data_IF_195622866329
#
_entry.id   IF_195622866329
#
_cell.length_a   1.000
_cell.length_b   1.000
_cell.length_c   1.000
_cell.angle_alpha   90.00
_cell.angle_beta   90.00
_cell.angle_gamma   90.00
#
_symmetry.space_group_name_H-M   'P 1'
#
loop_
_entity.id
_entity.type
_entity.pdbx_description
1 polymer ?
#
# COMPACT_ATOMS: atom_id res chain seq x y z
N UNK A 1 -29.13 -11.86 -11.21
CA UNK A 1 -29.33 -11.83 -9.92
C UNK A 1 -28.99 -12.51 -8.94
N UNK A 2 -28.11 -14.12 -8.89
CA UNK A 2 -27.64 -14.98 -8.47
C UNK A 2 -26.11 -14.79 -8.66
N UNK A 3 -25.80 -14.33 -9.38
CA UNK A 3 -23.98 -13.81 -9.64
C UNK A 3 -23.46 -12.20 -8.87
N UNK A 4 -24.81 -11.74 -8.64
CA UNK A 4 -23.99 -10.73 -8.08
C UNK A 4 -23.99 -11.18 -6.20
N UNK A 5 -25.01 -11.69 -5.82
CA UNK A 5 -25.49 -12.25 -4.75
C UNK A 5 -24.05 -13.06 -4.02
N UNK A 6 -23.80 -13.95 -4.99
CA UNK A 6 -22.74 -15.32 -4.82
C UNK A 6 -21.38 -13.96 -4.61
N UNK A 7 -21.55 -13.26 -5.46
CA UNK A 7 -20.05 -12.06 -5.32
C UNK A 7 -19.90 -11.52 -3.99
N UNK A 8 -21.29 -11.08 -3.84
CA UNK A 8 -21.41 -10.31 -2.57
C UNK A 8 -21.23 -11.11 -1.05
N UNK A 9 -21.10 -12.42 -1.08
CA UNK A 9 -21.06 -13.06 -0.65
C UNK A 9 -19.65 -13.28 0.01
N UNK A 10 -18.83 -13.52 -1.10
CA UNK A 10 -17.50 -14.05 -0.80
C UNK A 10 -16.25 -12.58 -0.85
N UNK A 11 -17.03 -11.66 -1.07
CA UNK A 11 -16.58 -10.69 -0.50
C UNK A 11 -16.49 -10.55 0.88
N UNK A 12 -17.64 -10.42 1.09
CA UNK A 12 -17.73 -10.51 2.71
C UNK A 12 -17.12 -11.43 3.31
N UNK A 13 -16.88 -12.58 2.74
CA UNK A 13 -16.69 -14.12 3.58
C UNK A 13 -14.88 -13.90 3.58
N UNK A 14 -14.45 -12.60 2.56
CA UNK A 14 -13.06 -12.18 2.41
C UNK A 14 -12.40 -10.97 3.47
N UNK A 15 -13.37 -10.45 3.33
CA UNK A 15 -13.64 -9.31 4.52
C UNK A 15 -13.71 -9.52 6.12
N UNK A 16 -13.88 -10.94 6.52
CA UNK A 16 -14.50 -10.94 7.33
C UNK A 16 -13.21 -12.16 8.30
N UNK A 17 -12.27 -12.15 7.08
CA UNK A 17 -11.28 -13.34 7.22
C UNK A 17 -9.78 -12.81 8.00
N UNK A 18 -9.45 -14.11 9.00
CA UNK A 18 -8.60 -13.34 10.16
C UNK A 18 -7.25 -12.77 8.69
N UNK A 19 -7.11 -13.41 8.08
CA UNK A 19 -5.78 -13.09 7.04
C UNK A 19 -5.79 -11.57 5.90
N UNK A 20 -7.18 -11.18 6.04
CA UNK A 20 -7.55 -9.57 6.25
C UNK A 20 -7.07 -8.29 7.16
N UNK A 21 -7.67 -8.87 8.31
CA UNK A 21 -7.22 -8.31 9.96
C UNK A 21 -6.14 -7.92 9.81
N UNK A 22 -5.14 -9.13 9.12
CA UNK A 22 -3.73 -9.09 9.31
C UNK A 22 -3.63 -8.30 8.47
N UNK A 23 -3.45 -8.42 7.31
CA UNK A 23 -3.01 -7.97 6.41
C UNK A 23 -3.64 -6.50 6.04
N UNK A 24 -4.56 -5.79 6.64
CA UNK A 24 -5.23 -4.47 6.93
C UNK A 24 -3.96 -4.02 8.56
N UNK A 25 -3.98 -4.96 9.20
CA UNK A 25 -3.00 -4.33 10.77
C UNK A 25 -1.10 -3.74 9.91
N UNK A 26 -1.03 -5.03 9.27
CA UNK A 26 0.56 -4.66 8.48
C UNK A 26 0.29 -3.66 7.54
N UNK A 27 -0.89 -3.07 6.94
CA UNK A 27 -0.87 -2.43 5.79
C UNK A 27 -0.91 -0.60 6.56
N UNK A 28 -1.78 -0.26 7.91
CA UNK A 28 -1.75 0.43 8.71
C UNK A 28 0.24 0.27 9.10
N UNK A 29 0.58 -0.85 9.57
CA UNK A 29 2.06 -0.07 10.22
C UNK A 29 2.78 0.25 9.07
N UNK A 30 2.81 -0.43 7.14
CA UNK A 30 3.47 0.22 6.52
C UNK A 30 2.87 1.31 6.15
N UNK A 31 2.16 1.80 6.14
CA UNK A 31 1.75 3.37 5.77
C UNK A 31 2.37 3.99 6.98
N UNK A 32 1.91 3.86 8.02
CA UNK A 32 3.21 4.62 9.48
C UNK A 32 4.53 4.72 9.22
N UNK A 33 5.48 3.91 9.25
CA UNK A 33 6.76 3.58 8.57
C UNK A 33 6.63 4.85 7.47
N UNK A 34 5.87 4.11 6.26
CA UNK A 34 6.10 5.36 4.90
C UNK A 34 6.19 6.60 5.56
N UNK A 35 4.89 7.40 6.52
CA UNK A 35 4.96 8.47 6.91
C UNK A 35 6.21 9.46 7.52
N UNK A 36 6.31 7.82 8.59
CA UNK A 36 7.76 8.14 9.60
C UNK A 36 9.07 8.42 8.83
N UNK A 37 9.26 7.89 7.64
CA UNK A 37 10.44 8.35 7.14
C UNK A 37 10.43 9.13 5.87
N UNK A 38 9.28 9.31 5.27
CA UNK A 38 9.55 10.42 4.60
C UNK A 38 9.33 11.88 5.24
N UNK A 39 9.20 12.31 6.80
CA UNK A 39 9.00 13.09 7.43
C UNK A 39 10.66 13.20 7.97
N UNK A 40 11.09 12.07 8.38
CA UNK A 40 12.75 12.31 8.81
C UNK A 40 13.23 12.78 7.91
N UNK A 41 13.35 11.76 6.39
CA UNK A 41 14.00 12.64 5.69
C UNK A 41 13.69 13.88 4.80
N UNK A 42 12.38 14.44 4.82
CA UNK A 42 12.27 16.00 4.61
C UNK A 42 12.98 16.57 5.43
N UNK A 43 13.03 16.19 6.76
CA UNK A 43 14.81 16.87 7.41
C UNK A 43 15.53 18.02 6.78
N UNK A 44 16.06 16.88 5.78
CA UNK A 44 17.39 16.95 4.82
C UNK A 44 16.96 16.77 3.57
N UNK A 45 16.38 16.82 3.33
CA UNK A 45 16.10 16.40 1.38
C UNK A 45 14.41 16.90 1.18
N UNK A 46 14.83 17.63 -0.07
CA UNK A 46 13.47 18.22 -0.39
C UNK A 46 12.17 16.87 -0.41
N UNK A 47 11.17 17.31 -0.08
CA UNK A 47 9.98 17.06 0.56
C UNK A 47 9.33 15.89 -0.48
N UNK A 48 9.40 15.84 -2.06
CA UNK A 48 9.21 15.42 -2.99
C UNK A 48 10.05 13.76 -3.06
N UNK A 49 11.28 14.02 -2.55
CA UNK A 49 12.83 13.31 -2.82
C UNK A 49 12.60 12.13 -1.27
N UNK A 50 12.74 13.14 -0.48
CA UNK A 50 12.15 12.17 0.92
C UNK A 50 11.02 11.45 1.25
N UNK A 51 10.10 11.64 -0.05
CA UNK A 51 8.28 10.85 -0.13
C UNK A 51 8.87 9.44 -0.74
N UNK A 52 9.90 9.59 -1.70
CA UNK A 52 9.87 8.62 -2.69
C UNK A 52 11.12 7.86 -1.95
N UNK A 53 12.03 8.17 -1.08
CA UNK A 53 13.14 7.23 -0.17
C UNK A 53 12.40 6.15 1.15
N UNK A 54 11.16 7.42 1.66
CA UNK A 54 10.54 6.94 2.69
C UNK A 54 9.67 5.51 2.26
N UNK A 55 8.84 5.71 0.88
CA UNK A 55 8.23 5.18 0.31
C UNK A 55 8.90 3.63 -0.13
N UNK A 56 10.02 3.85 -0.57
CA UNK A 56 10.95 2.20 -1.52
C UNK A 56 11.22 2.16 0.40
N UNK A 57 11.61 2.46 1.16
CA UNK A 57 11.87 1.52 2.66
C UNK A 57 10.79 0.95 3.20
N UNK A 58 9.95 1.78 3.32
CA UNK A 58 8.31 0.88 3.29
C UNK A 58 7.89 0.10 2.84
N UNK A 59 8.00 -0.08 1.25
CA UNK A 59 7.85 -0.86 0.74
C UNK A 59 8.78 -1.95 1.01
N UNK A 60 10.32 -2.31 1.22
CA UNK A 60 11.12 -3.48 2.12
C UNK A 60 10.37 -4.06 3.29
N UNK A 61 10.08 -2.82 4.24
CA UNK A 61 9.75 -3.72 5.67
C UNK A 61 8.13 -4.37 5.76
N UNK A 62 7.43 -3.51 4.62
CA UNK A 62 6.16 -4.04 4.13
C UNK A 62 6.28 -5.61 3.47
N UNK A 63 7.23 -5.89 2.94
CA UNK A 63 7.49 -7.12 2.08
C UNK A 63 7.84 -8.18 2.86
N UNK A 64 9.29 -7.81 4.08
CA UNK A 64 9.42 -8.41 5.17
C UNK A 64 8.43 -8.78 6.34
N UNK A 65 7.28 -8.03 6.19
CA UNK A 65 6.35 -8.76 7.06
C UNK A 65 5.51 -8.94 7.04
N UNK A 66 4.57 -8.84 5.87
CA UNK A 66 4.02 -9.59 4.94
C UNK A 66 4.71 -11.19 4.34
N UNK A 67 5.58 -11.38 4.22
CA UNK A 67 6.13 -12.37 4.19
C UNK A 67 6.71 -13.56 5.30
N UNK A 68 7.09 -12.94 6.38
CA UNK A 68 6.93 -13.80 7.52
C UNK A 68 5.55 -13.99 8.14
N UNK A 69 4.75 -12.74 8.68
CA UNK A 69 3.20 -12.43 9.58
C UNK A 69 1.89 -13.07 8.50
N UNK A 70 1.81 -12.71 7.21
CA UNK A 70 0.79 -12.88 6.28
C UNK A 70 1.08 -14.31 5.80
N UNK A 71 2.53 -14.48 4.90
CA UNK A 71 2.35 -15.68 4.32
C UNK A 71 3.12 -16.91 4.62
N UNK A 72 3.81 -16.71 5.61
CA UNK A 72 4.58 -17.44 6.23
C UNK A 72 5.55 -18.19 5.39
N UNK A 73 6.37 -17.77 4.83
CA UNK A 73 6.77 -18.00 3.55
C UNK A 73 8.08 -17.01 3.65
N UNK A 74 9.68 -18.05 2.94
CA UNK A 74 10.70 -17.84 3.12
C UNK A 74 10.83 -16.66 1.91
N UNK A 75 11.51 -15.70 2.39
CA UNK A 75 12.47 -14.60 1.36
C UNK A 75 12.59 -15.52 0.07
N UNK A 76 12.39 -14.89 -1.16
CA UNK A 76 12.89 -14.56 -2.37
C UNK A 76 12.55 -13.36 -3.38
N UNK A 77 14.22 -13.34 -3.99
CA UNK A 77 14.34 -12.07 -5.02
C UNK A 77 13.21 -12.09 -5.66
N UNK A 78 12.58 -13.00 -6.27
CA UNK A 78 11.67 -13.36 -7.78
C UNK A 78 9.98 -12.52 -6.55
N UNK A 79 9.92 -12.78 -5.41
CA UNK A 79 8.56 -12.82 -4.92
C UNK A 79 8.34 -11.38 -4.25
N UNK A 80 10.00 -10.83 -3.89
CA UNK A 80 10.42 -9.63 -3.57
C UNK A 80 9.73 -8.74 -4.91
N UNK A 81 10.01 -8.62 -6.36
CA UNK A 81 10.26 -7.88 -7.40
C UNK A 81 8.63 -8.03 -7.87
N UNK A 82 7.92 -9.29 -7.29
CA UNK A 82 6.10 -9.22 -7.78
C UNK A 82 5.68 -8.50 -7.01
N UNK A 83 6.32 -8.42 -5.56
CA UNK A 83 5.56 -7.47 -4.32
C UNK A 83 5.91 -6.60 -5.13
N UNK A 84 7.02 -5.67 -5.54
CA UNK A 84 7.29 -4.19 -5.62
C UNK A 84 6.25 -3.75 -7.01
N UNK A 85 6.21 -4.85 -7.70
CA UNK A 85 5.45 -4.63 -9.12
C UNK A 85 4.41 -4.13 -8.79
N UNK A 86 3.47 -4.96 -7.84
CA UNK A 86 2.15 -4.86 -7.02
C UNK A 86 2.27 -3.33 -6.46
N UNK A 87 3.04 -2.88 -5.94
CA UNK A 87 2.76 -1.63 -5.45
C UNK A 87 3.10 0.03 -6.52
N UNK A 88 3.55 -0.56 -7.60
CA UNK A 88 4.07 0.90 -8.35
C UNK A 88 2.72 1.33 -8.36
N UNK A 89 1.18 1.15 -8.99
CA UNK A 89 0.57 1.49 -9.00
C UNK A 89 -0.01 2.66 -7.76
N UNK A 90 0.09 2.13 -6.68
CA UNK A 90 0.29 2.96 -5.55
C UNK A 90 1.13 3.86 -5.13
N UNK A 91 2.56 3.77 -5.08
CA UNK A 91 3.46 4.43 -5.50
C UNK A 91 3.03 5.77 -6.44
N UNK A 92 2.83 5.43 -7.54
CA UNK A 92 2.23 6.38 -8.47
C UNK A 92 0.96 7.38 -8.26
N UNK A 93 -0.05 6.38 -7.49
CA UNK A 93 -1.08 7.60 -7.14
C UNK A 93 -0.72 8.76 -5.87
N UNK A 94 -0.25 8.19 -5.06
CA UNK A 94 0.86 8.34 -3.54
C UNK A 94 1.54 9.91 -4.56
N UNK A 95 2.54 9.80 -5.35
CA UNK A 95 3.82 10.34 -5.64
C UNK A 95 3.13 11.52 -6.25
N UNK A 96 1.96 11.52 -7.22
CA UNK A 96 0.95 12.49 -7.51
C UNK A 96 -0.01 13.37 -6.71
N UNK A 97 -0.66 12.88 -5.50
CA UNK A 97 -1.15 13.17 -4.73
C UNK A 97 -0.32 14.70 -3.29
N UNK A 98 1.27 14.00 -3.42
CA UNK A 98 2.19 14.51 -2.69
C UNK A 98 2.54 15.82 -3.70
N UNK A 99 3.07 15.64 -5.30
CA UNK A 99 2.73 16.77 -5.94
C UNK A 99 2.23 17.96 -5.72
N UNK A 100 0.90 17.39 -5.68
CA UNK A 100 -0.55 18.84 -6.09
C UNK A 100 -0.18 19.28 -4.42
N UNK A 101 -0.42 18.25 -3.19
CA UNK A 101 -1.03 19.13 -2.44
C UNK A 101 0.63 19.57 -1.20
N UNK A 102 1.63 19.30 -1.81
CA UNK A 102 3.10 19.72 -1.41
C UNK A 102 3.27 21.17 -2.16
N UNK A 103 2.97 20.93 -3.47
CA UNK A 103 3.86 21.85 -4.72
C UNK A 103 2.63 22.92 -4.77
N UNK A 104 1.92 22.66 -4.81
CA UNK A 104 0.46 23.23 -5.39
C UNK A 104 -0.22 23.99 -3.82
N UNK A 105 -0.55 22.89 -3.13
CA UNK A 105 -1.72 23.26 -2.30
C UNK A 105 -0.89 24.43 -0.65
N UNK A 106 0.76 24.07 -0.90
CA UNK A 106 1.33 24.50 0.11
C UNK A 106 0.96 23.75 1.33
N UNK A 107 0.83 22.59 1.35
CA UNK A 107 0.14 22.01 2.66
C UNK A 107 1.12 21.48 3.23
N UNK A 108 1.02 21.41 4.84
CA UNK A 108 2.05 20.77 5.73
C UNK A 108 2.66 19.41 5.31
N UNK A 109 3.85 18.79 5.36
CA UNK A 109 4.64 17.11 4.75
C UNK A 109 3.56 15.98 5.71
N UNK A 110 3.27 16.70 6.78
CA UNK A 110 2.83 15.36 7.47
C UNK A 110 1.38 15.04 6.62
N UNK A 111 0.68 16.05 6.84
CA UNK A 111 -0.75 16.45 6.68
C UNK A 111 -0.12 15.57 5.04
N UNK A 112 0.09 16.30 3.99
CA UNK A 112 0.22 15.20 2.38
C UNK A 112 0.58 13.98 2.51
N UNK A 113 1.66 13.30 3.20
CA UNK A 113 2.11 12.32 3.04
C UNK A 113 0.93 11.49 3.76
N UNK A 114 0.11 11.95 5.12
CA UNK A 114 -1.10 10.91 5.53
C UNK A 114 -1.98 10.64 4.35
N UNK A 115 -2.68 11.70 4.08
CA UNK A 115 -3.38 11.85 2.84
C UNK A 115 -3.18 11.43 1.45
N UNK A 116 -2.25 11.48 1.18
CA UNK A 116 -1.67 10.87 -0.14
C UNK A 116 -1.80 9.02 0.45
N UNK A 117 -1.44 8.64 1.73
CA UNK A 117 -1.42 7.33 1.84
C UNK A 117 -3.18 6.93 1.91
N UNK A 118 -3.72 7.52 2.68
CA UNK A 118 -5.36 7.47 2.48
C UNK A 118 -5.98 7.23 1.58
N UNK A 119 -5.62 7.87 0.40
CA UNK A 119 -6.23 7.91 -1.33
C UNK A 119 -5.88 7.01 -2.21
N UNK A 120 -4.62 6.63 -1.58
CA UNK A 120 -4.49 5.75 -1.91
C UNK A 120 -4.80 4.50 -2.05
N UNK A 121 -4.61 3.89 -0.54
CA UNK A 121 -5.44 2.91 -0.06
C UNK A 121 -6.85 2.03 -1.15
N UNK A 122 -7.64 2.75 -0.96
CA UNK A 122 -8.93 2.46 -2.15
C UNK A 122 -8.70 1.96 -3.52
N UNK A 123 -7.94 2.75 -4.12
CA UNK A 123 -7.02 2.63 -5.35
C UNK A 123 -6.32 1.09 -5.44
N UNK A 124 -5.45 0.90 -4.28
CA UNK A 124 -4.62 -0.09 -4.39
C UNK A 124 -5.31 -1.56 -4.02
N UNK A 125 -6.44 -1.09 -3.42
CA UNK A 125 -7.25 -2.32 -2.83
C UNK A 125 -7.85 -3.05 -4.30
N UNK A 126 -8.66 -1.87 -5.01
CA UNK A 126 -9.38 -2.36 -6.33
C UNK A 126 -8.31 -2.95 -7.24
N UNK A 127 -7.22 -2.42 -7.61
CA UNK A 127 -5.91 -2.57 -8.45
C UNK A 127 -5.47 -3.71 -8.12
N UNK A 128 -5.26 -4.49 -6.81
CA UNK A 128 -4.77 -5.71 -6.22
C UNK A 128 -6.28 -6.54 -6.27
N UNK A 129 -7.91 -6.68 -6.32
CA UNK A 129 -8.40 -7.57 -6.33
C UNK A 129 -8.96 -8.12 -7.55
N UNK A 130 -8.56 -6.49 -8.50
CA UNK A 130 -8.80 -7.04 -10.54
C UNK A 130 -7.81 -7.72 -10.81
N UNK A 131 -6.32 -7.91 -10.27
CA UNK A 131 -4.72 -8.37 -10.35
C UNK A 131 -5.19 -9.71 -9.76
N UNK A 132 -5.37 -9.71 -8.25
CA UNK A 132 -5.08 -11.58 -7.80
C UNK A 132 -6.54 -11.98 -8.28
N UNK A 133 -7.28 -11.25 -7.74
CA UNK A 133 -8.35 -12.45 -8.08
C UNK A 133 -8.98 -12.71 -9.45
N UNK A 134 -8.43 -12.44 -9.96
CA UNK A 134 -8.84 -12.95 -12.08
C UNK A 134 -7.92 -13.74 -12.13
N UNK A 135 -6.91 -14.38 -11.51
CA UNK A 135 -5.88 -15.04 -11.74
C UNK A 135 -6.68 -17.19 -11.09
N UNK A 136 -7.42 -16.74 -9.90
CA UNK A 136 -7.87 -17.98 -8.98
C UNK A 136 -9.37 -18.51 -9.58
N UNK A 137 -8.94 -18.54 -10.84
CA UNK A 137 -10.18 -19.76 -11.46
C UNK A 137 -9.16 -20.88 -10.95
N UNK A 138 -9.94 -21.42 -10.21
CA UNK A 138 -10.22 -23.14 -10.49
C UNK A 138 -11.77 -23.30 -10.70
#
# INVERSE_FOLDING_TARGET
MSILKTSCKRLKAFFLSPMFGRFIAIGLINGFNGISFSYIFSVVLPVNISFIIGYLISICISYFLNSYFVFKRKFTVERFLKFCISYVPNFIIQNICVLIMYNWLRWHEIVTFTLAAFIAVPVTYIILTLITFKNVKQ
#
